data_IF_002191755693
#
_entry.id   IF_002191755693
#
_cell.length_a   1.000
_cell.length_b   1.000
_cell.length_c   1.000
_cell.angle_alpha   90.00
_cell.angle_beta   90.00
_cell.angle_gamma   90.00
#
_symmetry.space_group_name_H-M   'P 1'
#
loop_
_entity.id
_entity.type
_entity.pdbx_description
1 polymer ?
#
# COMPACT_ATOMS: atom_id res chain seq x y z
N UNK A 1 -75.39 8.18 23.52
CA UNK A 1 -74.61 7.06 23.27
C UNK A 1 -74.29 6.34 22.23
N UNK A 2 -73.36 6.95 21.15
CA UNK A 2 -72.11 6.78 21.70
C UNK A 2 -71.30 7.50 20.35
N UNK A 3 -70.49 8.44 20.84
CA UNK A 3 -69.37 9.31 19.49
C UNK A 3 -68.35 8.26 19.85
N UNK A 4 -67.83 7.88 18.15
CA UNK A 4 -66.04 7.83 17.80
C UNK A 4 -65.85 8.61 16.65
N UNK A 5 -65.03 9.19 16.99
CA UNK A 5 -63.83 10.13 16.07
C UNK A 5 -62.60 9.79 15.47
N UNK A 6 -62.36 8.96 14.69
CA UNK A 6 -61.20 8.35 14.58
C UNK A 6 -60.12 9.17 12.83
N UNK A 7 -59.06 9.59 14.07
CA UNK A 7 -58.33 10.80 12.86
C UNK A 7 -57.25 10.22 13.47
N UNK A 8 -56.20 10.62 13.04
CA UNK A 8 -55.37 10.88 11.67
C UNK A 8 -54.47 9.82 10.85
N UNK A 9 -54.97 10.57 9.48
CA UNK A 9 -54.39 9.85 8.52
C UNK A 9 -52.57 10.46 8.42
N UNK A 10 -51.89 10.33 8.62
CA UNK A 10 -49.79 10.18 8.14
C UNK A 10 -49.69 11.20 7.86
N UNK A 11 -49.13 12.07 8.62
CA UNK A 11 -48.11 12.68 8.46
C UNK A 11 -46.77 12.09 7.15
N UNK A 12 -46.69 12.56 6.36
CA UNK A 12 -45.11 12.17 6.04
C UNK A 12 -43.46 12.18 6.75
N UNK A 13 -42.76 11.35 6.22
CA UNK A 13 -41.73 12.03 5.36
C UNK A 13 -41.23 11.10 4.42
N UNK A 14 -40.96 12.11 3.21
CA UNK A 14 -40.32 11.85 2.31
C UNK A 14 -38.78 12.22 2.55
N UNK A 15 -37.94 11.46 2.96
CA UNK A 15 -36.20 11.32 3.27
C UNK A 15 -35.18 10.20 3.54
N UNK A 16 -36.14 9.73 2.49
CA UNK A 16 -34.92 8.01 2.29
C UNK A 16 -33.82 8.51 0.97
N UNK A 17 -34.05 9.26 0.05
CA UNK A 17 -33.57 9.96 -1.34
C UNK A 17 -32.41 10.46 -0.96
N UNK A 18 -31.79 10.94 -0.24
CA UNK A 18 -30.67 11.85 -0.04
C UNK A 18 -29.54 11.23 0.94
N UNK A 19 -29.43 9.95 1.49
CA UNK A 19 -28.52 9.04 2.03
C UNK A 19 -27.41 8.31 1.07
N UNK A 20 -27.84 8.00 -0.52
CA UNK A 20 -27.68 6.71 -1.22
C UNK A 20 -26.33 7.58 -1.99
N UNK A 21 -26.12 8.71 -2.46
CA UNK A 21 -25.39 9.13 -2.85
C UNK A 21 -23.72 9.73 -2.15
N UNK A 22 -24.04 9.87 -0.44
CA UNK A 22 -22.78 10.19 -0.19
C UNK A 22 -21.81 8.90 0.15
N UNK A 23 -22.84 7.75 -0.23
CA UNK A 23 -22.02 6.52 0.19
C UNK A 23 -21.22 5.69 -0.92
N UNK A 24 -21.39 6.44 -2.14
CA UNK A 24 -20.37 5.38 -3.44
C UNK A 24 -19.04 6.55 -3.91
N UNK A 25 -19.43 7.77 -3.43
CA UNK A 25 -17.91 7.98 -3.55
C UNK A 25 -16.76 8.15 -2.71
N UNK A 26 -16.97 7.82 -1.56
CA UNK A 26 -15.94 7.35 -0.39
C UNK A 26 -14.78 6.42 -1.24
N UNK A 27 -14.46 5.31 -1.80
CA UNK A 27 -13.22 4.79 -2.27
C UNK A 27 -12.26 5.80 -3.21
N UNK A 28 -13.07 6.47 -3.58
CA UNK A 28 -12.34 7.61 -5.11
C UNK A 28 -11.52 8.36 -4.24
N UNK A 29 -11.68 8.70 -3.03
CA UNK A 29 -10.65 10.09 -2.06
C UNK A 29 -9.31 9.37 -1.53
N UNK A 30 -9.65 7.74 -1.34
CA UNK A 30 -8.62 7.35 0.23
C UNK A 30 -7.35 6.75 -0.44
N UNK A 31 -6.77 7.36 -1.57
CA UNK A 31 -5.51 7.03 -2.14
C UNK A 31 -4.68 7.78 -3.04
N UNK A 32 -4.94 9.10 -2.39
CA UNK A 32 -3.39 9.65 -2.07
C UNK A 32 -2.31 9.04 -0.81
N UNK A 33 -2.49 7.93 -1.25
CA UNK A 33 -1.77 7.09 -0.22
C UNK A 33 0.16 7.96 -0.49
N UNK A 34 0.23 8.18 0.66
CA UNK A 34 1.43 8.81 1.32
C UNK A 34 2.35 8.06 0.68
N UNK A 35 3.66 8.34 -0.56
CA UNK A 35 4.19 7.18 -1.65
C UNK A 35 5.24 6.47 -0.37
N UNK A 36 5.72 5.61 0.10
CA UNK A 36 6.27 4.68 1.05
C UNK A 36 6.99 4.94 0.34
N UNK A 37 8.27 4.99 0.78
CA UNK A 37 9.79 5.06 0.13
C UNK A 37 10.82 4.41 1.19
N UNK A 38 11.40 3.67 0.75
CA UNK A 38 12.29 2.97 1.44
C UNK A 38 13.43 2.79 1.51
N UNK A 39 14.89 3.16 1.91
CA UNK A 39 16.09 3.14 1.21
C UNK A 39 17.14 2.29 2.27
N UNK A 40 18.13 1.19 1.60
CA UNK A 40 18.79 0.61 2.43
C UNK A 40 20.27 0.27 1.71
N UNK A 41 20.50 -0.65 2.31
CA UNK A 41 22.27 -1.22 2.42
C UNK A 41 22.56 -2.21 2.78
N UNK A 42 23.62 -3.07 1.84
CA UNK A 42 23.45 -4.11 2.06
C UNK A 42 25.20 -4.30 2.67
N UNK A 43 25.24 -5.18 3.42
CA UNK A 43 26.72 -5.49 3.99
C UNK A 43 28.06 -5.25 2.86
N UNK A 44 28.03 -5.63 1.41
CA UNK A 44 28.42 -5.75 0.30
C UNK A 44 28.95 -4.12 -0.09
N UNK A 45 27.63 -3.69 0.42
CA UNK A 45 27.75 -1.99 -0.02
C UNK A 45 26.75 -1.47 -1.13
N UNK A 46 26.05 -3.01 -1.47
CA UNK A 46 24.94 -2.26 -2.64
C UNK A 46 23.68 -1.48 -1.68
N UNK A 47 23.13 -0.37 -2.30
CA UNK A 47 22.67 0.30 -1.79
C UNK A 47 20.80 0.06 -2.74
N UNK A 48 19.56 0.18 -2.14
CA UNK A 48 18.30 -0.09 -2.28
C UNK A 48 17.92 1.45 -2.41
N UNK A 49 16.84 0.91 -3.15
CA UNK A 49 15.17 1.86 -2.69
C UNK A 49 14.42 1.26 -3.54
N UNK A 50 13.44 1.63 -2.69
CA UNK A 50 11.83 0.82 -2.83
C UNK A 50 11.22 1.90 -2.98
N UNK A 51 9.68 2.19 -3.53
CA UNK A 51 8.81 3.60 -3.75
C UNK A 51 7.73 2.91 -4.16
N UNK A 52 6.81 2.95 -3.42
CA UNK A 52 5.30 2.29 -3.60
C UNK A 52 4.79 3.63 -4.68
N UNK A 53 4.35 2.99 -5.96
CA UNK A 53 3.95 3.70 -7.37
C UNK A 53 2.61 3.94 -7.04
N UNK A 54 1.60 3.83 -5.89
CA UNK A 54 0.13 3.84 -6.25
C UNK A 54 -0.40 2.27 -6.05
N UNK A 55 -0.99 1.92 -4.93
CA UNK A 55 -1.52 0.61 -4.73
C UNK A 55 -0.68 -0.22 -4.96
N UNK A 56 -1.14 -1.60 -5.09
CA UNK A 56 0.39 -2.65 -5.02
C UNK A 56 1.25 -2.49 -5.99
N UNK A 57 1.74 -1.58 -6.49
CA UNK A 57 2.97 -1.79 -7.40
C UNK A 57 3.58 -0.39 -6.75
N UNK A 58 5.26 -1.35 -6.75
CA UNK A 58 6.88 -0.73 -6.54
C UNK A 58 7.77 -0.34 -7.49
N UNK A 59 8.12 0.11 -7.18
CA UNK A 59 9.70 0.95 -8.18
C UNK A 59 10.62 0.44 -7.72
N UNK A 60 11.62 -0.39 -7.56
CA UNK A 60 12.81 -0.19 -7.16
C UNK A 60 14.43 0.06 -7.95
N UNK A 61 14.80 0.46 -7.00
CA UNK A 61 16.46 0.93 -8.00
C UNK A 61 17.89 0.40 -6.81
N UNK A 62 18.80 -0.64 -7.82
CA UNK A 62 19.75 -1.29 -6.94
C UNK A 62 20.88 -0.80 -7.23
N UNK A 63 21.78 -0.03 -6.72
CA UNK A 63 22.94 0.62 -6.87
C UNK A 63 24.19 -0.26 -6.31
N UNK A 64 24.43 -0.86 -7.68
CA UNK A 64 26.07 -1.38 -7.42
C UNK A 64 27.24 -0.88 -8.10
N UNK A 65 28.60 -1.17 -7.83
CA UNK A 65 29.72 -0.38 -7.81
C UNK A 65 29.76 -0.78 -9.43
N UNK A 66 29.53 0.51 -10.36
CA UNK A 66 29.78 0.71 -11.25
C UNK A 66 28.27 0.56 -12.71
N UNK A 67 27.13 -0.30 -11.69
CA UNK A 67 25.90 -0.28 -12.60
C UNK A 67 24.51 0.23 -11.60
N UNK A 68 23.53 0.48 -12.06
CA UNK A 68 22.39 0.47 -11.92
C UNK A 68 21.28 -0.01 -12.37
N UNK A 69 20.61 -0.91 -11.31
CA UNK A 69 19.36 -1.61 -11.94
C UNK A 69 18.04 -1.26 -11.25
N UNK A 70 17.29 -1.19 -12.30
CA UNK A 70 15.98 -0.57 -11.89
C UNK A 70 14.84 -1.95 -11.83
N UNK A 71 14.11 -1.81 -10.95
CA UNK A 71 13.31 -2.97 -10.71
C UNK A 71 11.48 -2.36 -10.90
N UNK A 72 10.96 -3.38 -10.78
CA UNK A 72 9.67 -2.83 -11.48
C UNK A 72 8.76 -4.34 -10.51
N UNK A 73 8.11 -4.19 -9.42
CA UNK A 73 7.55 -4.97 -8.57
C UNK A 73 6.14 -5.01 -7.85
N UNK A 74 5.86 -6.15 -7.74
CA UNK A 74 4.38 -5.98 -7.54
C UNK A 74 4.00 -6.34 -6.12
N UNK A 75 3.24 -6.01 -5.19
CA UNK A 75 3.08 -6.64 -3.73
C UNK A 75 1.97 -7.61 -3.73
N UNK A 76 2.63 -9.13 -3.28
CA UNK A 76 2.21 -10.18 -3.17
C UNK A 76 1.26 -9.91 -1.76
N UNK A 77 1.44 -10.08 -0.64
CA UNK A 77 1.14 -10.12 0.87
C UNK A 77 1.52 -8.42 1.94
N UNK A 78 0.81 -8.07 2.16
CA UNK A 78 0.70 -7.04 3.36
C UNK A 78 0.95 -7.68 4.87
N UNK A 79 1.30 -7.59 5.63
CA UNK A 79 1.40 -7.97 7.18
C UNK A 79 1.57 -6.85 7.91
N UNK A 80 1.53 -7.00 9.37
CA UNK A 80 1.88 -6.06 10.70
C UNK A 80 3.26 -6.08 10.50
N UNK A 81 3.77 -7.33 10.16
CA UNK A 81 5.74 -7.06 9.89
C UNK A 81 6.39 -7.07 8.81
N UNK A 82 5.85 -7.48 7.79
CA UNK A 82 6.27 -7.18 6.70
C UNK A 82 5.53 -6.41 4.99
N UNK A 83 6.01 -6.17 3.96
CA UNK A 83 5.53 -6.17 2.34
C UNK A 83 6.19 -7.19 2.09
N UNK A 84 5.32 -8.17 1.36
CA UNK A 84 6.25 -8.85 0.57
C UNK A 84 6.38 -8.74 -0.92
N UNK A 85 7.57 -8.23 -1.93
CA UNK A 85 7.19 -7.85 -2.93
C UNK A 85 7.56 -8.95 -3.79
N UNK A 86 7.32 -9.32 -5.04
CA UNK A 86 7.44 -10.07 -6.15
C UNK A 86 8.05 -9.18 -7.39
N UNK A 87 9.06 -9.38 -7.85
CA UNK A 87 9.75 -8.48 -9.05
C UNK A 87 9.24 -9.17 -10.16
N UNK A 88 8.86 -8.26 -11.15
CA UNK A 88 7.84 -8.57 -12.13
C UNK A 88 8.40 -9.41 -13.37
N UNK A 89 7.80 -10.88 -13.21
CA UNK A 89 8.16 -11.25 -14.47
C UNK A 89 9.17 -12.68 -14.14
N UNK A 90 9.75 -12.44 -12.90
CA UNK A 90 10.97 -13.26 -12.71
C UNK A 90 10.55 -14.52 -11.56
N UNK A 91 9.20 -13.88 -10.67
CA UNK A 91 9.21 -14.66 -9.55
C UNK A 91 9.82 -14.73 -8.33
N UNK A 92 11.31 -13.71 -8.16
CA UNK A 92 12.02 -13.68 -7.57
C UNK A 92 11.34 -12.72 -6.33
N UNK A 93 11.40 -12.75 -5.09
CA UNK A 93 10.60 -12.10 -3.87
C UNK A 93 11.85 -11.37 -2.87
N UNK A 94 11.24 -9.99 -2.91
CA UNK A 94 11.78 -9.33 -1.51
C UNK A 94 10.99 -9.23 -0.29
N UNK A 95 11.27 -9.26 0.81
CA UNK A 95 10.79 -8.68 1.95
C UNK A 95 11.25 -7.54 2.57
N UNK A 96 10.02 -6.64 2.72
CA UNK A 96 10.21 -5.00 3.49
C UNK A 96 9.65 -5.51 4.65
N UNK A 97 10.54 -5.67 5.74
CA UNK A 97 10.78 -5.64 7.20
C UNK A 97 10.83 -3.72 7.63
N UNK A 98 10.37 -3.67 8.62
CA UNK A 98 10.36 -2.00 9.04
C UNK A 98 11.31 -0.96 8.96
N UNK A 99 12.42 -2.19 9.08
CA UNK A 99 14.12 -1.35 9.36
C UNK A 99 14.90 -2.29 8.51
N UNK A 100 14.42 -3.65 7.93
CA UNK A 100 15.33 -4.22 7.47
C UNK A 100 14.76 -4.97 5.89
N UNK A 101 15.71 -5.14 5.03
CA UNK A 101 15.39 -5.96 4.04
C UNK A 101 15.78 -7.24 3.81
N UNK A 102 14.91 -8.21 3.25
CA UNK A 102 15.34 -9.75 3.25
C UNK A 102 15.26 -9.80 1.47
N UNK A 103 16.01 -10.27 0.92
CA UNK A 103 16.04 -10.43 -0.42
C UNK A 103 15.99 -11.88 -0.46
N UNK A 104 14.85 -12.82 -0.70
CA UNK A 104 14.78 -14.13 -1.23
C UNK A 104 14.66 -14.45 -2.50
N UNK A 105 15.62 -13.85 -2.69
CA UNK A 105 16.36 -14.61 -4.17
C UNK A 105 16.97 -15.50 -4.41
N UNK A 106 16.75 -17.16 -5.33
CA UNK A 106 17.45 -17.63 -5.23
C UNK A 106 19.25 -17.78 -4.48
N UNK A 107 19.69 -16.55 -5.15
CA UNK A 107 21.15 -16.78 -5.05
C UNK A 107 21.52 -15.62 -3.75
N UNK A 108 20.47 -14.87 -2.71
CA UNK A 108 20.93 -13.81 -1.84
C UNK A 108 20.74 -14.25 -0.18
N UNK A 109 18.88 -14.69 -0.79
CA UNK A 109 18.66 -15.18 0.96
C UNK A 109 19.18 -14.08 2.28
N UNK A 110 19.46 -12.56 1.78
CA UNK A 110 20.42 -11.35 2.12
C UNK A 110 19.86 -11.01 3.22
N UNK A 111 20.24 -10.21 4.18
CA UNK A 111 19.65 -9.34 4.86
C UNK A 111 19.96 -8.36 4.58
N UNK A 112 19.58 -6.38 4.41
CA UNK A 112 19.95 -5.76 4.32
C UNK A 112 19.46 -4.50 5.44
N UNK A 113 20.06 -3.60 5.47
CA UNK A 113 19.52 -2.44 6.91
C UNK A 113 18.92 -1.62 5.49
N UNK A 114 17.50 -1.25 5.85
CA UNK A 114 16.55 -0.48 5.45
C UNK A 114 16.38 0.99 6.35
N UNK A 115 15.42 2.07 5.89
CA UNK A 115 15.35 3.17 6.64
C UNK A 115 13.94 3.51 5.99
N UNK A 116 12.86 3.72 6.17
CA UNK A 116 12.06 4.50 5.80
C UNK A 116 11.90 6.24 5.51
N UNK A 117 12.05 6.28 4.59
CA UNK A 117 12.33 7.96 4.08
C UNK A 117 13.42 8.07 3.34
N UNK A 118 14.19 8.94 3.15
CA UNK A 118 15.14 9.41 2.12
C UNK A 118 16.44 9.37 3.22
N UNK A 119 17.29 8.66 2.88
CA UNK A 119 19.20 9.51 3.11
C UNK A 119 19.09 10.36 2.46
N UNK A 120 19.39 11.02 3.79
CA UNK A 120 20.51 12.14 3.62
C UNK A 120 21.63 11.79 4.01
N UNK A 121 22.28 12.40 2.81
CA UNK A 121 23.72 12.01 2.57
C UNK A 121 24.55 12.82 3.53
#
# INVERSE_FOLDING_TARGET
MTTHPGSPSSRLPTLAALALVVLTLAPALAAAADRVYWSGRSPEGHRYTYSNTYGTHWNSTVKLPGETLPGSYTEVTRTEDFIELELDGTGLRDRLYKDQLMSLSESSGRWGELAKGQWVH
#
